data_IF_305828273074
#
_entry.id   IF_305828273074
#
_cell.length_a   1.000
_cell.length_b   1.000
_cell.length_c   1.000
_cell.angle_alpha   90.00
_cell.angle_beta   90.00
_cell.angle_gamma   90.00
#
_symmetry.space_group_name_H-M   'P 1'
#
loop_
_entity.id
_entity.type
_entity.pdbx_description
1 polymer ?
#
# COMPACT_ATOMS: atom_id res chain seq x y z
N UNK A 1 11.35 -23.63 -11.09
CA UNK A 1 10.53 -23.02 -12.27
C UNK A 1 8.94 -23.40 -10.96
N UNK A 2 8.43 -22.10 -11.20
CA UNK A 2 6.99 -22.30 -10.59
C UNK A 2 6.01 -21.91 -11.39
N UNK A 3 4.58 -22.88 -11.03
CA UNK A 3 4.07 -22.76 -12.52
C UNK A 3 2.80 -21.95 -11.23
N UNK A 4 2.35 -20.98 -11.96
CA UNK A 4 0.97 -20.17 -11.17
C UNK A 4 -0.62 -21.15 -11.62
N UNK A 5 -0.75 -21.53 -10.32
CA UNK A 5 -2.13 -22.59 -10.37
C UNK A 5 -3.10 -22.11 -9.58
N UNK A 6 -4.51 -21.79 -10.05
CA UNK A 6 -5.12 -21.24 -8.95
C UNK A 6 -4.83 -20.18 -9.03
N UNK A 7 -5.45 -18.85 -10.45
CA UNK A 7 -5.89 -17.68 -10.10
C UNK A 7 -7.44 -17.93 -10.27
N UNK A 8 -7.89 -17.11 -8.78
CA UNK A 8 -9.77 -17.23 -8.93
C UNK A 8 -10.57 -16.76 -9.86
N UNK A 9 -10.26 -17.39 -10.87
CA UNK A 9 -11.29 -16.83 -12.00
C UNK A 9 -12.40 -16.17 -12.37
N UNK A 10 -13.25 -16.66 -11.11
CA UNK A 10 -14.17 -15.83 -10.10
C UNK A 10 -14.41 -14.92 -9.60
N UNK A 11 -13.27 -14.84 -8.91
CA UNK A 11 -13.31 -13.47 -8.23
C UNK A 11 -12.59 -12.37 -9.01
N UNK A 12 -13.02 -11.18 -9.82
CA UNK A 12 -12.74 -10.50 -10.97
C UNK A 12 -12.68 -9.22 -9.41
N UNK A 13 -13.05 -9.21 -8.34
CA UNK A 13 -12.72 -8.02 -7.44
C UNK A 13 -11.59 -8.20 -6.29
N UNK A 14 -11.04 -7.47 -6.28
CA UNK A 14 -10.43 -7.73 -4.82
C UNK A 14 -10.97 -7.22 -3.77
N UNK A 15 -10.78 -8.29 -2.72
CA UNK A 15 -11.45 -8.65 -1.03
C UNK A 15 -10.80 -7.44 -0.63
N UNK A 16 -11.30 -7.09 0.51
CA UNK A 16 -11.02 -6.17 1.64
C UNK A 16 -10.27 -6.71 2.44
N UNK A 17 -10.40 -7.75 2.55
CA UNK A 17 -9.18 -8.67 3.12
C UNK A 17 -8.25 -8.55 2.31
N UNK A 18 -7.51 -9.01 1.30
CA UNK A 18 -6.60 -8.64 0.65
C UNK A 18 -5.73 -7.41 0.35
N UNK A 19 -6.94 -6.54 0.18
CA UNK A 19 -6.34 -5.24 0.07
C UNK A 19 -5.55 -4.76 1.75
N UNK A 20 -6.03 -5.29 2.52
CA UNK A 20 -5.60 -4.88 3.89
C UNK A 20 -4.36 -5.59 4.24
N UNK A 21 -4.19 -6.96 3.59
CA UNK A 21 -3.34 -7.75 3.54
C UNK A 21 -2.01 -7.25 3.13
N UNK A 22 -2.30 -6.53 1.52
CA UNK A 22 -1.58 -5.80 1.12
C UNK A 22 -0.88 -4.53 1.49
N UNK A 23 -1.57 -3.92 2.33
CA UNK A 23 -0.98 -2.51 3.05
C UNK A 23 -0.33 -3.02 3.96
N UNK A 24 -0.69 -3.73 4.89
CA UNK A 24 0.19 -4.57 6.02
C UNK A 24 1.25 -4.47 6.07
N UNK A 25 1.59 -5.42 4.91
CA UNK A 25 2.83 -6.09 4.15
C UNK A 25 3.89 -4.62 3.71
N UNK A 26 2.88 -3.61 3.07
CA UNK A 26 3.49 -2.36 2.61
C UNK A 26 3.94 -1.23 4.23
N UNK A 27 3.40 -1.54 5.26
CA UNK A 27 3.26 -0.10 5.90
C UNK A 27 3.91 -0.45 7.48
N UNK A 28 3.39 -2.18 8.09
CA UNK A 28 2.83 -2.44 9.75
C UNK A 28 3.99 -3.96 9.69
N UNK A 29 4.38 -4.54 8.33
CA UNK A 29 4.99 -5.68 8.54
C UNK A 29 6.91 -5.60 8.87
N UNK A 30 7.45 -6.09 9.62
CA UNK A 30 8.54 -5.95 10.18
C UNK A 30 9.71 -5.49 8.95
N UNK A 31 9.48 -6.15 7.99
CA UNK A 31 10.02 -5.85 6.38
C UNK A 31 9.50 -5.28 5.53
N UNK A 32 8.88 -4.05 5.75
CA UNK A 32 8.19 -3.10 5.02
C UNK A 32 9.11 -2.65 4.10
N UNK A 33 10.24 -2.25 4.92
CA UNK A 33 11.45 -1.19 4.05
C UNK A 33 11.81 -1.81 2.85
N UNK A 34 12.24 -3.01 2.99
CA UNK A 34 12.62 -3.69 1.72
C UNK A 34 11.46 -4.54 0.51
N UNK A 35 10.80 -4.68 0.74
CA UNK A 35 9.52 -5.03 0.23
C UNK A 35 9.43 -3.93 -1.29
N UNK A 36 9.15 -4.08 -2.15
CA UNK A 36 8.96 -2.70 -3.32
C UNK A 36 7.83 -3.36 -3.64
N UNK A 37 7.22 -4.50 -4.38
CA UNK A 37 5.95 -4.49 -4.92
C UNK A 37 5.06 -5.94 -4.67
N UNK A 38 4.21 -5.66 -4.99
CA UNK A 38 3.16 -6.51 -4.27
C UNK A 38 2.18 -7.20 -5.29
N UNK A 39 2.42 -8.52 -5.28
CA UNK A 39 1.81 -9.38 -6.06
C UNK A 39 0.45 -10.06 -6.25
N UNK A 40 -0.63 -9.76 -6.74
CA UNK A 40 -1.97 -9.88 -6.23
C UNK A 40 -2.42 -11.37 -7.39
N UNK A 41 -2.85 -12.28 -6.44
CA UNK A 41 -3.65 -13.53 -7.16
C UNK A 41 -2.31 -14.33 -7.76
N UNK A 42 -0.64 -14.31 -7.58
CA UNK A 42 0.21 -14.52 -8.48
C UNK A 42 0.76 -16.13 -7.39
N UNK A 43 1.06 -15.87 -6.66
CA UNK A 43 1.90 -16.99 -5.49
C UNK A 43 0.83 -17.76 -5.27
N UNK A 44 -0.07 -16.67 -4.18
CA UNK A 44 -1.08 -16.46 -3.37
C UNK A 44 -2.14 -15.23 -3.52
N UNK A 45 -3.02 -15.09 -2.63
CA UNK A 45 -3.97 -14.14 -2.29
C UNK A 45 -2.96 -12.35 -2.97
N UNK A 46 -2.38 -12.09 -1.88
CA UNK A 46 -1.54 -11.08 -1.90
C UNK A 46 0.05 -12.04 -2.04
N UNK A 47 1.37 -11.44 -2.42
CA UNK A 47 2.72 -11.38 -2.14
C UNK A 47 3.64 -10.38 -1.88
N UNK A 48 4.16 -9.83 -1.11
CA UNK A 48 5.28 -9.27 -1.02
C UNK A 48 6.67 -9.67 -1.48
N UNK A 49 7.22 -8.84 -2.61
CA UNK A 49 8.27 -9.13 -3.38
C UNK A 49 10.10 -8.04 -3.26
N UNK A 50 10.94 -8.43 -3.07
CA UNK A 50 12.34 -7.92 -2.84
C UNK A 50 12.96 -8.01 -3.62
N UNK A 51 14.02 -7.18 -4.03
CA UNK A 51 15.35 -7.62 -4.71
C UNK A 51 16.13 -8.23 -4.74
N UNK A 52 15.98 -9.41 -2.98
CA UNK A 52 16.67 -9.88 -3.08
C UNK A 52 15.81 -11.61 -3.68
N UNK A 53 15.38 -11.39 -3.98
CA UNK A 53 14.18 -12.66 -4.85
C UNK A 53 13.68 -13.19 -3.63
N UNK A 54 13.26 -12.82 -2.78
CA UNK A 54 12.53 -13.20 -1.42
C UNK A 54 10.68 -13.35 -1.80
N UNK A 55 10.28 -13.43 -1.27
CA UNK A 55 8.83 -13.77 -1.36
C UNK A 55 8.21 -13.75 0.05
N UNK A 56 7.24 -12.72 0.67
CA UNK A 56 6.49 -12.80 1.78
C UNK A 56 4.93 -13.09 1.29
N UNK A 57 4.61 -14.46 1.57
CA UNK A 57 3.31 -15.35 0.96
C UNK A 57 2.24 -14.65 2.56
N UNK A 58 1.10 -14.57 1.16
CA UNK A 58 -0.17 -13.99 2.41
C UNK A 58 -0.90 -14.71 1.69
N UNK A 59 -1.82 -15.46 2.29
CA UNK A 59 -3.44 -16.27 2.37
C UNK A 59 -4.24 -14.87 3.29
N UNK A 60 -5.16 -14.33 2.51
CA UNK A 60 -6.45 -13.83 3.28
C UNK A 60 -7.49 -14.23 3.47
N UNK A 61 -8.25 -14.29 4.48
CA UNK A 61 -9.86 -14.93 4.71
C UNK A 61 -10.42 -14.19 4.87
N UNK A 62 -11.78 -13.77 4.70
CA UNK A 62 -12.89 -13.00 5.11
C UNK A 62 -13.57 -13.98 5.82
N UNK A 63 -13.86 -14.81 6.79
CA UNK A 63 -14.70 -16.01 6.97
C UNK A 63 -14.82 -15.21 8.55
N UNK A 64 -16.73 -14.66 8.79
CA UNK A 64 -17.13 -14.33 10.11
C UNK A 64 -16.96 -15.67 10.54
N UNK A 65 -16.99 -15.22 12.13
CA UNK A 65 -16.35 -16.90 13.08
C UNK A 65 -15.46 -18.10 12.51
N UNK A 66 -14.30 -17.75 11.80
CA UNK A 66 -13.30 -18.48 11.52
C UNK A 66 -13.17 -19.56 12.33
N UNK A 67 -13.60 -21.02 11.94
CA UNK A 67 -13.30 -22.46 13.01
C UNK A 67 -11.80 -22.40 12.72
N UNK A 68 -11.39 -23.36 13.88
CA UNK A 68 -9.75 -23.38 13.99
C UNK A 68 -9.82 -24.87 13.06
N UNK A 69 -10.42 -25.94 12.46
CA UNK A 69 -10.65 -26.60 11.26
C UNK A 69 -10.35 -25.98 9.88
N UNK A 70 -11.22 -24.83 9.84
CA UNK A 70 -11.46 -24.05 8.39
C UNK A 70 -9.78 -23.29 8.54
N UNK A 71 -9.52 -22.56 9.57
CA UNK A 71 -7.98 -22.22 9.23
C UNK A 71 -7.12 -23.19 8.88
N UNK A 72 -7.34 -24.01 8.93
CA UNK A 72 -6.07 -25.51 8.84
C UNK A 72 -6.39 -25.71 7.24
N UNK A 73 -7.50 -25.89 7.04
CA UNK A 73 -8.05 -25.70 5.27
C UNK A 73 -7.51 -24.96 4.60
N UNK A 74 -7.29 -23.80 4.91
CA UNK A 74 -7.46 -22.47 4.07
C UNK A 74 -5.73 -21.87 4.00
N UNK A 75 -5.15 -22.99 4.71
CA UNK A 75 -3.60 -23.07 4.68
C UNK A 75 -3.01 -23.46 3.56
N UNK A 76 -3.69 -24.49 2.68
CA UNK A 76 -3.11 -25.18 1.80
C UNK A 76 -2.44 -24.27 0.77
N UNK A 77 -2.81 -23.48 0.28
CA UNK A 77 -1.78 -22.24 -1.00
C UNK A 77 -0.98 -22.41 -0.15
N UNK A 78 -0.66 -21.50 0.70
CA UNK A 78 0.69 -21.40 1.71
C UNK A 78 1.56 -22.96 1.98
N UNK A 79 0.68 -23.87 2.26
CA UNK A 79 1.83 -24.99 2.28
C UNK A 79 2.23 -25.47 0.80
N UNK A 80 1.60 -25.62 -0.13
CA UNK A 80 1.59 -25.66 -1.30
C UNK A 80 2.75 -24.60 -2.01
N UNK A 81 2.98 -23.52 -1.68
CA UNK A 81 4.18 -23.24 -1.09
C UNK A 81 5.41 -23.43 -0.45
N UNK A 82 5.27 -23.67 0.44
CA UNK A 82 6.10 -24.31 1.41
C UNK A 82 6.61 -25.21 1.04
N UNK A 83 6.09 -26.01 -0.22
CA UNK A 83 6.53 -27.53 -0.93
C UNK A 83 6.58 -27.58 -1.97
N UNK A 84 7.11 -26.05 -2.54
CA UNK A 84 7.23 -25.93 -4.40
C UNK A 84 8.70 -25.58 -4.21
N UNK A 85 8.69 -25.46 -5.49
CA UNK A 85 10.81 -25.33 -6.25
C UNK A 85 10.70 -23.93 -5.83
N UNK A 86 9.77 -23.47 -5.19
CA UNK A 86 10.51 -21.65 -5.11
C UNK A 86 10.51 -21.83 -3.33
N UNK A 87 10.34 -22.71 -2.56
CA UNK A 87 10.50 -23.53 -1.23
C UNK A 87 11.30 -22.13 -0.59
N UNK A 88 12.75 -22.11 -1.26
CA UNK A 88 13.65 -21.77 -0.61
C UNK A 88 14.00 -20.36 -0.88
N UNK A 89 12.59 -19.69 -1.42
CA UNK A 89 12.67 -17.76 -2.61
C UNK A 89 10.96 -17.24 -0.93
N UNK A 90 10.30 -18.26 -0.85
CA UNK A 90 9.20 -18.32 0.07
C UNK A 90 10.08 -17.65 1.74
N UNK A 91 10.19 -16.72 2.11
CA UNK A 91 10.93 -16.12 3.52
C UNK A 91 9.79 -16.44 4.56
N UNK A 92 8.38 -16.02 4.87
CA UNK A 92 7.95 -15.73 5.49
C UNK A 92 6.13 -16.13 5.07
N UNK A 93 5.43 -17.01 5.86
CA UNK A 93 3.87 -17.59 5.68
C UNK A 93 2.92 -16.55 6.39
N UNK A 94 2.06 -16.16 5.46
CA UNK A 94 1.01 -14.67 6.42
C UNK A 94 -0.39 -15.59 6.56
N UNK A 95 -0.94 -16.02 7.19
CA UNK A 95 -2.07 -15.88 7.39
C UNK A 95 -3.38 -15.34 7.80
N UNK A 96 -3.87 -14.49 7.45
CA UNK A 96 -4.32 -12.87 7.01
C UNK A 96 -6.08 -12.98 7.30
N UNK A 97 -6.58 -12.60 8.63
CA UNK A 97 -8.02 -13.13 8.83
C UNK A 97 -8.25 -12.23 9.68
N UNK A 98 -9.68 -12.32 9.94
CA UNK A 98 -10.72 -11.63 11.62
C UNK A 98 -10.16 -11.52 12.90
N UNK A 99 -10.39 -11.12 13.23
CA UNK A 99 -10.62 -11.31 15.03
C UNK A 99 -10.81 -12.75 15.28
N UNK A 100 -9.94 -13.94 15.93
CA UNK A 100 -10.35 -15.03 16.31
C UNK A 100 -11.11 -14.59 17.69
N UNK A 101 -12.28 -15.88 17.98
CA UNK A 101 -12.88 -16.41 19.03
C UNK A 101 -11.35 -16.39 20.17
N UNK A 102 -11.73 -15.06 21.10
CA UNK A 102 -10.81 -15.30 22.23
C UNK A 102 -10.67 -16.58 22.93
N UNK A 103 -11.36 -17.26 23.14
CA UNK A 103 -11.65 -18.90 23.46
C UNK A 103 -10.22 -19.94 22.83
N UNK A 104 -10.25 -19.03 21.79
CA UNK A 104 -8.80 -20.48 20.92
C UNK A 104 -7.68 -20.18 20.90
N UNK A 105 -7.28 -19.03 21.43
CA UNK A 105 -5.97 -18.53 22.17
C UNK A 105 -5.60 -18.09 23.34
N UNK A 106 -4.15 -18.01 23.78
CA UNK A 106 -3.58 -17.42 24.99
C UNK A 106 -4.11 -15.68 25.71
N UNK A 107 -3.27 -15.56 24.47
CA UNK A 107 -3.14 -13.95 24.53
C UNK A 107 -3.33 -13.44 23.63
N UNK A 108 -4.03 -12.05 23.56
CA UNK A 108 -4.77 -11.09 22.26
C UNK A 108 -3.70 -10.53 21.82
N UNK A 109 -3.27 -11.05 21.22
CA UNK A 109 -2.01 -9.87 20.17
C UNK A 109 -2.54 -10.51 18.87
N UNK A 110 -2.34 -9.45 17.69
CA UNK A 110 -2.19 -8.95 16.63
C UNK A 110 -1.44 -9.76 15.58
N UNK A 111 -0.63 -10.25 15.81
CA UNK A 111 0.40 -11.40 15.16
C UNK A 111 0.78 -11.61 15.82
N UNK A 112 0.85 -13.24 15.71
CA UNK A 112 1.91 -14.30 16.50
C UNK A 112 1.82 -15.49 15.61
N UNK A 113 2.71 -16.51 16.08
CA UNK A 113 2.80 -18.52 15.53
C UNK A 113 1.95 -19.07 16.10
N UNK A 114 1.52 -19.80 16.12
CA UNK A 114 0.89 -21.20 16.11
C UNK A 114 0.85 -21.83 17.61
N UNK A 115 1.99 -21.41 18.56
CA UNK A 115 2.14 -21.05 20.17
C UNK A 115 1.19 -20.35 20.78
N UNK A 116 0.54 -19.53 20.23
CA UNK A 116 -0.58 -18.58 20.67
C UNK A 116 -2.00 -19.38 20.90
N UNK A 117 -1.83 -20.66 19.78
CA UNK A 117 -3.49 -21.10 20.39
C UNK A 117 -3.16 -21.96 21.35
N UNK A 118 -4.69 -22.81 21.89
CA UNK A 118 -4.57 -23.80 23.11
C UNK A 118 -4.34 -25.06 22.11
N UNK A 119 -3.83 -25.87 22.91
CA UNK A 119 -3.16 -27.53 22.07
C UNK A 119 -4.39 -27.88 21.49
N UNK A 120 -5.83 -27.58 22.09
CA UNK A 120 -7.03 -28.59 21.34
C UNK A 120 -7.16 -28.15 20.15
N UNK A 121 -7.32 -26.12 19.53
CA UNK A 121 -7.54 -25.91 18.57
C UNK A 121 -6.08 -25.96 17.62
N UNK A 122 -5.11 -25.97 18.01
CA UNK A 122 -4.13 -26.79 17.32
C UNK A 122 -4.42 -27.66 16.45
N UNK A 123 -4.60 -28.98 17.55
CA UNK A 123 -4.88 -30.13 16.84
C UNK A 123 -5.83 -30.05 15.56
N UNK A 124 -7.02 -29.33 15.51
CA UNK A 124 -8.24 -29.19 14.83
C UNK A 124 -7.40 -27.96 13.74
N UNK A 125 -6.63 -26.89 13.52
CA UNK A 125 -6.05 -26.65 12.64
C UNK A 125 -5.14 -27.61 11.73
N UNK A 126 -4.71 -28.69 12.31
CA UNK A 126 -3.46 -29.64 12.07
C UNK A 126 -4.49 -30.20 11.23
N UNK A 127 -5.75 -30.72 11.67
CA UNK A 127 -6.40 -31.76 10.86
C UNK A 127 -7.33 -31.12 9.61
N UNK A 128 -7.64 -29.96 9.99
CA UNK A 128 -8.41 -28.99 8.76
C UNK A 128 -6.79 -29.21 7.38
N UNK A 129 -5.89 -28.45 7.83
CA UNK A 129 -4.70 -28.67 6.28
C UNK A 129 -4.55 -30.46 6.40
N UNK A 130 -4.41 -31.44 7.24
CA UNK A 130 -4.26 -32.88 6.81
C UNK A 130 -5.29 -33.02 5.95
N UNK A 131 -6.61 -32.48 5.82
CA UNK A 131 -7.45 -32.96 5.02
C UNK A 131 -7.93 -32.49 3.60
N UNK A 132 -7.04 -31.79 3.45
CA UNK A 132 -6.56 -31.32 2.27
C UNK A 132 -5.36 -31.37 1.75
N UNK A 133 -4.52 -31.92 2.33
CA UNK A 133 -2.92 -32.13 1.49
C UNK A 133 -2.46 -33.83 1.56
N UNK A 134 -2.14 -33.92 0.18
CA UNK A 134 -2.01 -35.70 -0.21
C UNK A 134 -1.22 -36.26 0.83
N UNK A 135 -1.53 -37.79 1.22
CA UNK A 135 -0.81 -38.43 2.15
C UNK A 135 0.85 -38.49 1.75
N UNK A 136 0.95 -38.20 0.93
CA UNK A 136 3.34 -38.40 0.63
C UNK A 136 3.55 -36.90 1.18
N UNK A 137 2.78 -35.86 1.18
CA UNK A 137 3.18 -34.72 2.14
C UNK A 137 2.29 -34.13 3.72
N UNK A 138 2.01 -34.78 4.12
CA UNK A 138 1.66 -35.18 5.64
C UNK A 138 2.57 -34.68 6.98
N UNK A 139 3.52 -35.58 6.66
CA UNK A 139 4.86 -35.40 7.27
C UNK A 139 5.61 -33.25 7.29
N UNK A 140 5.20 -33.15 6.48
CA UNK A 140 5.61 -31.65 6.28
C UNK A 140 4.92 -30.88 7.27
N UNK A 141 3.94 -31.18 7.81
CA UNK A 141 2.39 -30.46 8.03
C UNK A 141 2.83 -29.33 9.26
N UNK A 142 3.43 -30.23 10.49
CA UNK A 142 3.73 -29.68 11.32
C UNK A 142 5.11 -28.78 11.55
N UNK A 143 6.27 -28.92 10.90
CA UNK A 143 7.61 -28.03 10.19
C UNK A 143 6.64 -27.18 9.21
N UNK A 144 5.80 -26.68 9.07
CA UNK A 144 4.89 -25.93 8.17
C UNK A 144 4.11 -24.98 8.89
N UNK A 145 3.81 -25.45 9.47
CA UNK A 145 2.57 -24.58 11.03
C UNK A 145 3.12 -23.91 11.86
N UNK A 146 4.75 -24.74 12.40
CA UNK A 146 5.92 -23.71 13.24
C UNK A 146 6.33 -22.65 12.21
N UNK A 147 6.28 -22.26 11.14
CA UNK A 147 6.72 -20.84 10.53
C UNK A 147 5.14 -19.99 9.73
N UNK A 148 4.18 -20.37 10.11
CA UNK A 148 3.04 -19.72 9.73
C UNK A 148 2.87 -18.76 10.85
N UNK A 149 2.83 -17.09 10.47
CA UNK A 149 2.30 -16.11 11.13
C UNK A 149 0.78 -15.60 10.91
N UNK A 150 0.17 -15.76 12.02
CA UNK A 150 -1.20 -15.51 12.41
C UNK A 150 -1.68 -14.07 12.29
N UNK A 151 -2.35 -13.15 11.49
CA UNK A 151 -2.49 -11.72 11.67
C UNK A 151 -3.91 -11.49 11.46
N UNK A 152 -3.78 -10.94 12.51
CA UNK A 152 -5.92 -10.62 12.78
C UNK A 152 -5.76 -8.76 12.53
N UNK A 153 -6.64 -8.75 11.47
CA UNK A 153 -7.21 -7.81 10.55
C UNK A 153 -7.77 -6.38 11.20
N UNK A 154 -7.26 -5.62 11.88
CA UNK A 154 -7.88 -4.09 12.22
C UNK A 154 -9.02 -3.89 11.47
N UNK A 155 -10.44 -3.86 11.95
CA UNK A 155 -11.85 -3.41 11.60
C UNK A 155 -11.88 -2.12 10.68
N UNK A 156 -11.17 -1.00 11.31
CA UNK A 156 -10.77 0.51 10.42
C UNK A 156 -10.16 0.00 9.11
N UNK A 157 -10.68 0.50 8.02
CA UNK A 157 -10.25 0.36 6.69
C UNK A 157 -9.00 1.21 7.06
N UNK A 158 -9.70 2.77 6.93
CA UNK A 158 -8.65 4.06 6.99
C UNK A 158 -7.44 3.80 7.95
N UNK A 159 -7.45 3.27 8.91
CA UNK A 159 -6.08 2.31 9.77
C UNK A 159 -4.87 2.02 9.16
N UNK A 160 -4.93 1.34 7.86
CA UNK A 160 -3.98 0.84 6.69
C UNK A 160 -3.04 1.85 5.95
N UNK A 161 -4.44 2.96 5.31
CA UNK A 161 -3.69 3.94 5.07
C UNK A 161 -2.92 5.17 6.12
N UNK A 162 -3.48 5.14 7.05
CA UNK A 162 -2.80 6.23 8.17
C UNK A 162 -1.44 5.57 8.17
N UNK A 163 -1.39 3.86 8.63
CA UNK A 163 0.18 4.08 8.75
C UNK A 163 1.34 3.46 7.32
N UNK A 164 0.81 3.69 6.36
CA UNK A 164 0.98 3.55 4.98
C UNK A 164 1.53 5.34 4.99
N UNK A 165 1.07 6.31 5.22
CA UNK A 165 1.39 7.42 5.22
C UNK A 165 2.29 7.81 6.90
N UNK A 166 3.27 8.24 6.79
CA UNK A 166 4.20 8.73 7.60
C UNK A 166 3.90 10.30 8.21
N UNK A 167 2.47 10.17 8.05
CA UNK A 167 1.90 11.52 8.54
C UNK A 167 1.59 12.03 9.67
N UNK A 168 1.79 12.63 10.54
CA UNK A 168 2.04 12.97 11.89
C UNK A 168 0.42 13.67 12.47
N UNK A 169 -0.39 14.09 11.61
CA UNK A 169 -1.27 15.04 11.53
C UNK A 169 -2.28 14.08 11.70
N UNK A 170 -2.77 13.42 12.75
CA UNK A 170 -4.02 12.54 13.21
C UNK A 170 -4.90 13.02 13.78
N UNK A 171 -5.31 14.97 13.42
CA UNK A 171 -6.29 15.56 14.23
C UNK A 171 -6.93 16.54 13.32
N UNK A 172 -6.64 16.43 11.87
CA UNK A 172 -7.04 17.12 10.83
C UNK A 172 -7.34 16.84 9.53
N UNK A 173 -6.84 15.83 9.14
CA UNK A 173 -7.86 14.60 7.78
C UNK A 173 -8.83 13.93 8.40
N UNK A 174 -9.81 14.24 7.39
CA UNK A 174 -11.08 13.77 7.42
C UNK A 174 -11.38 12.31 7.53
N UNK A 175 -11.37 11.71 8.12
CA UNK A 175 -11.74 10.08 8.34
C UNK A 175 -12.39 9.43 6.75
N UNK A 176 -12.58 10.20 6.47
CA UNK A 176 -13.49 9.86 4.76
C UNK A 176 -12.43 9.71 3.79
N UNK A 177 -11.33 10.44 4.04
CA UNK A 177 -10.21 10.48 3.23
C UNK A 177 -9.15 9.40 3.00
N UNK A 178 -9.15 8.68 4.39
CA UNK A 178 -8.41 7.34 3.67
C UNK A 178 -9.13 6.21 3.64
N UNK A 179 -10.59 6.16 4.14
CA UNK A 179 -11.68 5.60 3.29
C UNK A 179 -11.51 5.77 1.75
N UNK A 180 -11.47 6.32 1.21
CA UNK A 180 -11.64 6.57 -0.24
C UNK A 180 -10.16 6.06 -1.08
N UNK A 181 -9.00 6.80 -0.42
CA UNK A 181 -7.39 5.58 -0.69
C UNK A 181 -7.71 4.45 -0.56
N UNK A 182 -8.57 4.33 0.19
CA UNK A 182 -8.15 2.65 0.25
C UNK A 182 -9.21 2.08 -0.84
N UNK A 183 -10.42 2.34 -1.11
CA UNK A 183 -11.25 2.37 -2.31
C UNK A 183 -10.90 2.42 -3.50
N UNK A 184 -9.90 3.50 -3.78
CA UNK A 184 -8.99 3.69 -4.78
C UNK A 184 -7.90 2.41 -5.14
N UNK A 185 -7.48 1.90 -3.86
CA UNK A 185 -6.37 0.99 -4.43
C UNK A 185 -7.06 -0.37 -4.25
N UNK A 186 -7.92 -0.32 -3.64
CA UNK A 186 -8.87 -1.68 -4.10
C UNK A 186 -9.56 -1.97 -5.25
N UNK A 187 -9.82 -0.75 -6.34
CA UNK A 187 -10.30 -0.63 -7.13
C UNK A 187 -9.20 -0.93 -8.05
N UNK A 188 -8.10 -0.57 -8.01
CA UNK A 188 -6.70 -0.36 -8.42
C UNK A 188 -6.54 -2.14 -8.89
N UNK A 189 -6.13 -2.56 -7.72
CA UNK A 189 -6.21 -4.08 -7.20
C UNK A 189 -6.92 -4.98 -8.49
N UNK A 190 -8.16 -4.76 -8.19
CA UNK A 190 -9.60 -5.35 -8.85
C UNK A 190 -9.41 -5.28 -9.99
N UNK A 191 -8.97 -3.73 -10.59
CA UNK A 191 -8.40 -3.81 -12.37
C UNK A 191 -7.22 -4.84 -12.74
N UNK A 192 -6.48 -5.07 -11.72
CA UNK A 192 -5.05 -6.13 -12.06
C UNK A 192 -5.35 -7.11 -12.35
N UNK A 193 -6.80 -7.79 -11.48
CA UNK A 193 -7.13 -8.87 -11.43
C UNK A 193 -7.39 -9.46 -12.66
N UNK A 194 -8.29 -8.66 -13.77
CA UNK A 194 -8.35 -8.94 -15.06
C UNK A 194 -8.02 -9.62 -15.84
N UNK A 195 -6.09 -10.25 -15.92
CA UNK A 195 -5.46 -10.86 -16.82
C UNK A 195 -5.37 -11.98 -16.09
N UNK A 196 -5.47 -13.14 -17.43
CA UNK A 196 -5.78 -14.21 -17.22
C UNK A 196 -3.74 -14.51 -17.01
N UNK A 197 -3.36 -15.07 -16.04
CA UNK A 197 -2.02 -15.39 -15.89
C UNK A 197 -1.80 -17.22 -15.39
N UNK A 198 -2.94 -18.14 -15.45
CA UNK A 198 -2.89 -19.15 -15.20
C UNK A 198 -2.17 -20.02 -16.03
N UNK A 199 -1.42 -21.05 -15.54
CA UNK A 199 -0.47 -21.92 -16.69
C UNK A 199 0.80 -21.24 -16.84
N UNK A 200 1.33 -19.95 -16.64
CA UNK A 200 2.23 -19.16 -16.18
C UNK A 200 3.80 -20.06 -15.78
N UNK A 201 4.49 -19.97 -15.83
CA UNK A 201 5.67 -20.56 -15.99
C UNK A 201 6.86 -19.38 -15.44
N UNK A 202 7.31 -19.59 -14.19
CA UNK A 202 8.07 -18.36 -13.59
C UNK A 202 9.33 -19.00 -12.90
N UNK A 203 10.34 -18.38 -13.80
CA UNK A 203 12.25 -19.07 -13.32
C UNK A 203 12.42 -18.34 -12.03
N UNK A 204 12.21 -17.10 -11.89
CA UNK A 204 12.16 -16.10 -10.88
C UNK A 204 11.15 -15.45 -10.44
N UNK A 205 10.96 -15.19 -8.84
CA UNK A 205 10.08 -14.29 -8.27
C UNK A 205 9.69 -13.57 -9.15
N UNK A 206 10.95 -12.52 -9.37
CA UNK A 206 10.11 -11.16 -10.15
C UNK A 206 9.82 -10.97 -11.74
N UNK A 207 9.76 -12.62 -12.00
CA UNK A 207 8.89 -13.01 -13.35
C UNK A 207 7.82 -12.61 -13.22
N UNK A 208 6.65 -12.68 -11.93
CA UNK A 208 5.37 -12.12 -10.99
C UNK A 208 5.73 -11.27 -11.75
N UNK A 209 6.42 -10.03 -11.77
CA UNK A 209 6.48 -8.62 -12.08
C UNK A 209 5.66 -8.01 -13.18
N UNK A 210 6.43 -9.01 -14.49
CA UNK A 210 6.01 -9.61 -15.80
C UNK A 210 4.23 -9.59 -16.18
N UNK A 211 4.20 -10.36 -15.52
CA UNK A 211 2.42 -10.63 -15.66
C UNK A 211 1.65 -9.42 -15.16
N UNK A 212 2.00 -7.96 -14.95
CA UNK A 212 1.20 -6.76 -14.64
C UNK A 212 0.26 -6.83 -13.69
N UNK A 213 0.26 -8.02 -12.65
CA UNK A 213 -0.77 -8.23 -11.40
C UNK A 213 0.22 -7.62 -10.40
N UNK A 214 0.83 -6.54 -9.99
CA UNK A 214 1.16 -6.41 -9.03
C UNK A 214 0.82 -4.42 -8.71
N UNK A 215 1.15 -4.16 -7.57
CA UNK A 215 1.45 -2.45 -7.14
C UNK A 215 2.30 -2.70 -6.59
N UNK A 216 3.01 -1.61 -6.80
CA UNK A 216 4.47 -0.57 -6.20
C UNK A 216 4.50 -0.39 -5.34
N UNK A 217 5.21 -0.23 -4.19
CA UNK A 217 5.01 0.82 -2.66
C UNK A 217 4.89 2.28 -3.46
N UNK A 218 5.74 2.70 -4.57
CA UNK A 218 5.61 3.83 -5.18
C UNK A 218 4.07 4.14 -5.72
N UNK A 219 3.17 3.78 -6.36
CA UNK A 219 2.21 3.66 -6.43
C UNK A 219 1.22 3.53 -5.41
N UNK A 220 1.57 3.10 -4.37
CA UNK A 220 0.36 2.79 -3.06
C UNK A 220 0.56 4.54 -2.39
N UNK A 221 2.33 4.75 -2.53
CA UNK A 221 2.10 5.92 -1.58
C UNK A 221 1.52 7.06 -2.87
N UNK A 222 1.78 7.01 -4.59
CA UNK A 222 1.07 8.19 -5.33
C UNK A 222 -0.50 8.10 -5.11
N UNK A 223 -1.31 7.37 -4.59
CA UNK A 223 -3.15 7.41 -4.51
C UNK A 223 -2.85 8.17 -3.09
N UNK A 224 -2.68 8.56 -2.03
CA UNK A 224 -1.90 9.01 -1.12
C UNK A 224 -1.59 10.82 -1.35
N UNK A 225 -0.62 10.67 -2.14
CA UNK A 225 -0.18 12.42 -2.34
C UNK A 225 -1.33 12.64 -3.46
N UNK A 226 -1.90 12.02 -4.62
CA UNK A 226 -2.77 12.70 -5.10
C UNK A 226 -4.08 13.07 -4.77
N UNK A 227 -4.82 12.46 -3.47
CA UNK A 227 -5.77 12.45 -2.68
C UNK A 227 -5.53 13.40 -1.81
N UNK A 228 -4.27 13.56 -1.21
CA UNK A 228 -3.74 15.23 -0.48
C UNK A 228 -3.94 16.29 -0.81
N UNK A 229 -3.34 16.25 -2.13
CA UNK A 229 -3.45 17.52 -3.15
C UNK A 229 -4.72 17.76 -3.89
N UNK A 230 -5.64 17.25 -3.75
CA UNK A 230 -7.23 16.89 -5.20
C UNK A 230 -6.49 16.87 -6.33
N UNK A 231 -5.75 16.33 -6.92
CA UNK A 231 -5.04 16.64 -8.06
C UNK A 231 -4.25 15.12 -8.36
N UNK A 232 -4.29 14.48 -9.66
CA UNK A 232 -3.63 14.51 -10.21
C UNK A 232 -2.08 14.57 -10.66
N UNK A 233 -0.98 14.12 -9.65
CA UNK A 233 0.53 14.79 -10.15
C UNK A 233 0.72 13.39 -11.25
N UNK A 234 -0.02 12.54 -11.76
CA UNK A 234 0.24 11.37 -12.52
C UNK A 234 -0.46 12.26 -14.23
N UNK A 235 -1.65 12.73 -13.84
CA UNK A 235 -2.02 13.03 -15.27
C UNK A 235 -1.65 14.31 -15.39
N UNK A 236 -1.65 14.67 -17.31
CA UNK A 236 -0.90 15.59 -17.60
C UNK A 236 -2.31 16.82 -17.65
N UNK A 237 -3.42 16.73 -17.46
CA UNK A 237 -4.52 17.41 -17.46
C UNK A 237 -4.72 18.34 -16.15
N UNK A 238 -4.80 19.12 -16.24
CA UNK A 238 -4.84 20.04 -15.26
C UNK A 238 -4.28 20.83 -14.75
N UNK A 239 -4.25 22.53 -15.46
CA UNK A 239 -3.06 23.35 -14.23
C UNK A 239 -3.96 23.96 -12.59
N UNK A 240 -3.23 23.77 -11.60
CA UNK A 240 -3.97 24.53 -10.78
C UNK A 240 -4.71 25.99 -11.24
N UNK A 241 -5.68 26.37 -10.81
CA UNK A 241 -6.31 27.71 -11.06
C UNK A 241 -5.55 28.75 -10.46
N UNK A 242 -4.98 28.26 -9.53
CA UNK A 242 -4.88 29.15 -8.86
C UNK A 242 -3.34 29.45 -9.06
N UNK A 243 -2.64 29.09 -9.97
CA UNK A 243 -1.46 29.16 -10.71
C UNK A 243 -1.55 29.85 -12.17
N UNK A 244 -2.37 30.42 -12.45
CA UNK A 244 -2.32 30.37 -13.57
C UNK A 244 -1.83 32.37 -13.71
N UNK A 245 -2.52 33.29 -13.13
CA UNK A 245 -1.51 34.24 -12.85
C UNK A 245 0.16 34.15 -12.78
N UNK A 246 0.55 33.46 -12.18
CA UNK A 246 1.63 32.81 -11.99
C UNK A 246 2.93 32.65 -13.61
N UNK A 247 2.04 31.55 -13.95
CA UNK A 247 2.39 31.32 -15.53
C UNK A 247 2.08 32.13 -16.52
N UNK A 248 1.30 32.84 -16.48
CA UNK A 248 1.18 34.39 -17.03
C UNK A 248 2.40 35.39 -16.83
N UNK A 249 2.71 35.24 -15.75
CA UNK A 249 3.38 36.33 -15.31
C UNK A 249 5.19 36.00 -15.50
N UNK A 250 5.64 34.66 -15.67
CA UNK A 250 6.61 33.90 -15.94
C UNK A 250 6.96 34.42 -17.94
N UNK A 251 5.14 33.78 -18.65
CA UNK A 251 5.54 34.42 -19.84
C UNK A 251 5.43 35.63 -20.21
N UNK A 252 5.31 36.34 -19.51
CA UNK A 252 5.49 38.08 -19.92
C UNK A 252 7.37 38.37 -19.50
N UNK A 253 7.88 37.33 -18.64
CA UNK A 253 9.01 37.50 -18.03
C UNK A 253 9.81 37.10 -19.19
N UNK A 254 9.77 36.03 -19.75
CA UNK A 254 10.42 34.87 -20.42
C UNK A 254 9.53 34.82 -21.72
N UNK A 255 9.59 35.44 -23.33
CA UNK A 255 8.69 34.89 -24.61
C UNK A 255 9.26 33.71 -24.63
N UNK A 256 10.19 33.19 -24.44
CA UNK A 256 10.56 31.57 -24.54
C UNK A 256 10.03 30.46 -24.01
N UNK A 257 9.45 30.90 -22.87
CA UNK A 257 8.76 30.04 -21.58
C UNK A 257 8.20 29.00 -22.08
N UNK A 258 8.32 27.77 -22.13
CA UNK A 258 7.76 26.41 -21.92
C UNK A 258 7.05 26.13 -20.90
N UNK A 259 5.77 26.22 -20.33
CA UNK A 259 4.70 25.59 -19.88
C UNK A 259 4.56 24.01 -19.32
N UNK A 260 4.83 23.55 -20.27
CA UNK A 260 4.94 21.91 -19.94
C UNK A 260 6.14 21.60 -19.79
N UNK A 261 7.01 22.39 -19.90
CA UNK A 261 8.52 21.88 -19.74
C UNK A 261 8.61 22.06 -17.92
N UNK A 262 8.07 23.74 -17.44
CA UNK A 262 7.79 24.24 -16.46
C UNK A 262 7.45 23.48 -15.20
N UNK A 263 5.93 22.69 -15.55
CA UNK A 263 4.85 21.76 -14.53
C UNK A 263 5.96 20.29 -14.52
N UNK A 264 6.46 20.48 -15.57
CA UNK A 264 7.50 18.89 -15.47
C UNK A 264 8.79 18.60 -14.67
N UNK A 265 8.92 19.94 -14.54
CA UNK A 265 10.31 20.17 -13.57
C UNK A 265 9.83 20.12 -12.41
N UNK A 266 8.69 21.37 -12.11
CA UNK A 266 8.47 21.30 -10.54
C UNK A 266 7.31 20.14 -10.21
N UNK A 267 6.56 19.52 -10.71
CA UNK A 267 6.31 17.77 -10.01
C UNK A 267 7.49 17.34 -9.90
N UNK A 268 8.42 16.97 -10.85
CA UNK A 268 9.98 15.79 -10.54
C UNK A 268 10.64 16.43 -9.16
N UNK A 269 10.30 17.60 -9.35
CA UNK A 269 10.86 18.52 -7.40
C UNK A 269 9.89 17.82 -6.61
N UNK A 270 8.83 17.53 -6.79
CA UNK A 270 8.09 17.73 -6.01
C UNK A 270 8.11 15.75 -5.18
N UNK A 271 7.76 15.10 -6.52
CA UNK A 271 8.10 13.90 -6.54
C UNK A 271 9.35 13.37 -5.69
N UNK A 272 10.52 14.25 -6.52
CA UNK A 272 11.75 13.58 -5.90
C UNK A 272 11.92 13.89 -3.83
N UNK A 273 11.05 14.87 -3.80
CA UNK A 273 11.15 15.12 -2.83
C UNK A 273 9.92 14.82 -1.28
N UNK A 274 9.35 13.57 -2.14
CA UNK A 274 8.24 13.02 -1.64
C UNK A 274 9.15 11.81 -1.64
N UNK A 275 9.58 10.89 -2.49
CA UNK A 275 10.31 9.83 -2.31
C UNK A 275 11.54 9.75 -1.68
N UNK A 276 12.17 10.39 -1.52
CA UNK A 276 13.13 10.75 -0.39
C UNK A 276 13.05 10.30 0.85
N UNK A 277 13.12 8.65 0.73
CA UNK A 277 12.88 8.20 2.50
C UNK A 277 13.71 8.47 3.27
N UNK A 278 14.73 8.99 3.20
CA UNK A 278 15.74 9.57 3.93
C UNK A 278 15.10 10.74 4.56
N UNK A 279 14.55 11.84 3.52
CA UNK A 279 14.15 13.02 4.00
C UNK A 279 12.86 13.51 4.07
N UNK A 280 12.16 12.31 3.66
CA UNK A 280 10.50 12.80 3.46
C UNK A 280 9.84 13.42 4.73
N UNK A 281 10.17 13.13 5.75
CA UNK A 281 10.09 13.91 6.69
C UNK A 281 9.76 15.58 6.59
N UNK A 282 10.55 15.73 6.16
CA UNK A 282 11.09 17.26 5.71
C UNK A 282 9.85 17.70 4.63
N UNK A 283 9.75 16.89 3.54
CA UNK A 283 8.32 17.09 2.53
C UNK A 283 7.33 17.08 3.46
N UNK A 284 6.66 16.47 4.58
CA UNK A 284 5.51 15.95 5.21
C UNK A 284 5.31 17.82 5.98
N UNK A 285 6.72 18.12 7.05
CA UNK A 285 7.01 19.30 7.51
C UNK A 285 6.26 20.53 6.42
N UNK A 286 6.78 20.59 5.29
CA UNK A 286 6.41 21.38 4.08
C UNK A 286 4.94 21.49 4.08
N UNK A 287 4.46 19.87 4.00
CA UNK A 287 3.01 20.04 3.40
C UNK A 287 2.26 20.67 4.57
N UNK A 288 3.05 20.07 5.60
CA UNK A 288 1.34 20.74 7.13
C UNK A 288 1.90 22.24 7.36
N UNK A 289 2.85 22.83 7.06
CA UNK A 289 3.01 24.54 6.69
C UNK A 289 1.78 25.20 6.27
N UNK A 290 1.93 24.57 4.64
CA UNK A 290 0.92 24.94 3.31
C UNK A 290 -0.14 24.85 4.08
N UNK A 291 -0.92 23.65 4.48
CA UNK A 291 -2.17 23.38 5.24
C UNK A 291 -2.48 24.07 6.05
N UNK A 292 -1.85 24.68 7.21
CA UNK A 292 -1.92 25.52 8.14
C UNK A 292 -2.26 27.10 7.53
N UNK A 293 -1.03 27.23 6.83
CA UNK A 293 -1.17 28.34 5.90
C UNK A 293 -2.63 28.81 4.83
N UNK A 294 -2.74 27.66 4.91
CA UNK A 294 -4.70 27.65 3.86
C UNK A 294 -5.70 28.35 4.55
N UNK A 295 -5.19 26.93 5.71
CA UNK A 295 -6.63 27.10 6.87
C UNK A 295 -6.63 28.66 7.81
N UNK A 296 -5.21 28.90 7.69
CA UNK A 296 -5.44 30.29 8.49
C UNK A 296 -6.00 31.61 7.82
N UNK A 297 -5.89 31.46 6.06
CA UNK A 297 -6.33 32.65 5.48
C UNK A 297 -6.61 31.76 4.16
N UNK A 298 -7.85 31.28 3.85
CA UNK A 298 -8.78 30.76 3.07
C UNK A 298 -8.91 31.31 1.55
N UNK A 299 -8.53 32.99 1.67
CA UNK A 299 -8.50 33.98 0.63
C UNK A 299 -7.29 34.21 0.24
N UNK A 300 -6.32 33.95 0.89
CA UNK A 300 -5.26 34.07 0.54
C UNK A 300 -4.33 33.54 -0.78
N UNK A 301 -4.02 34.56 -1.61
CA UNK A 301 -3.23 33.45 -2.68
C UNK A 301 -2.05 32.91 -2.88
N UNK A 302 -1.78 32.23 -3.89
CA UNK A 302 -0.53 31.28 -3.92
C UNK A 302 0.52 32.03 -3.02
N UNK A 303 0.66 33.09 -3.47
CA UNK A 303 2.26 34.05 -3.23
C UNK A 303 1.99 34.82 -1.84
N UNK A 304 0.90 34.87 -1.50
CA UNK A 304 0.88 35.19 0.33
C UNK A 304 1.25 33.99 0.93
N UNK A 305 0.73 33.09 0.69
CA UNK A 305 0.72 31.61 1.26
C UNK A 305 2.63 31.01 1.28
N UNK A 306 2.61 31.34 0.02
CA UNK A 306 4.28 31.06 -0.23
C UNK A 306 5.13 31.80 1.30
N UNK A 307 4.74 33.53 1.35
CA UNK A 307 5.32 34.41 2.17
C UNK A 307 5.37 33.99 3.60
N UNK A 308 4.32 33.43 3.91
CA UNK A 308 3.89 32.74 5.21
C UNK A 308 4.76 31.60 5.85
N UNK A 309 5.25 30.64 4.44
CA UNK A 309 6.19 29.40 5.16
C UNK A 309 7.50 30.08 5.67
N UNK A 310 7.93 29.37 6.57
CA UNK A 310 9.10 29.30 7.07
C UNK A 310 10.03 29.08 6.01
N UNK A 311 11.22 30.07 5.31
CA UNK A 311 12.22 29.69 4.23
C UNK A 311 12.86 28.62 4.89
N UNK A 312 13.44 28.65 5.98
CA UNK A 312 13.93 27.17 6.64
C UNK A 312 13.22 25.83 6.51
N UNK A 313 12.17 26.02 6.17
CA UNK A 313 11.24 24.65 5.84
C UNK A 313 11.52 24.55 4.49
N UNK A 314 11.43 25.12 3.40
CA UNK A 314 11.70 24.78 2.35
C UNK A 314 13.26 24.35 2.10
N UNK A 315 14.46 25.23 2.50
CA UNK A 315 15.78 24.81 2.78
C UNK A 315 16.10 23.78 2.92
N UNK A 316 15.24 22.98 3.81
CA UNK A 316 15.30 21.35 4.28
C UNK A 316 14.70 20.76 3.23
N UNK A 317 13.68 20.71 2.59
CA UNK A 317 13.41 20.02 1.58
C UNK A 317 14.30 20.16 0.03
N UNK A 318 15.25 19.20 0.21
CA UNK A 318 16.21 19.05 -0.42
C UNK A 318 16.28 19.03 -1.90
N UNK A 319 14.79 18.95 -2.56
CA UNK A 319 14.54 19.07 -4.07
C UNK A 319 13.96 20.14 -4.26
N UNK A 320 13.08 20.86 -3.13
CA UNK A 320 12.37 22.14 -3.43
C UNK A 320 12.90 23.37 -3.44
N UNK A 321 12.05 24.01 -4.10
CA UNK A 321 12.37 25.09 -3.81
C UNK A 321 11.24 26.21 -4.38
N UNK A 322 11.67 27.40 -4.63
CA UNK A 322 9.95 28.46 -4.06
C UNK A 322 9.00 27.91 -5.40
N UNK A 323 9.48 27.71 -6.65
CA UNK A 323 8.40 27.15 -7.95
C UNK A 323 7.89 26.35 -7.23
N UNK A 324 8.24 24.68 -7.33
CA UNK A 324 7.82 23.76 -7.04
C UNK A 324 7.34 23.92 -5.65
N UNK A 325 7.21 24.84 -4.43
CA UNK A 325 6.92 25.05 -3.76
C UNK A 325 5.05 25.81 -4.12
N UNK A 326 5.10 26.67 -4.37
CA UNK A 326 4.04 27.85 -5.23
C UNK A 326 3.28 26.69 -5.80
N UNK A 327 3.90 25.67 -6.83
CA UNK A 327 3.12 24.84 -7.66
C UNK A 327 2.17 24.07 -6.35
N UNK A 328 3.02 23.08 -5.09
CA UNK A 328 2.80 22.32 -4.07
C UNK A 328 1.77 23.12 -3.71
N UNK A 329 1.50 24.10 -3.57
CA UNK A 329 0.53 25.27 -2.54
C UNK A 329 -0.35 25.37 -3.41
N UNK A 330 -0.35 25.64 -4.66
CA UNK A 330 -1.71 25.47 -5.68
C UNK A 330 -2.80 24.79 -6.03
N UNK A 331 -1.79 23.72 -6.03
CA UNK A 331 -2.30 22.07 -5.87
C UNK A 331 -3.54 21.69 -4.84
N UNK A 332 -2.61 22.14 -3.49
CA UNK A 332 -3.31 21.95 -2.33
C UNK A 332 -4.77 22.50 -2.23
N UNK A 333 -4.69 23.71 -2.66
CA UNK A 333 -5.57 25.09 -2.66
C UNK A 333 -6.36 24.70 -3.13
N UNK A 334 -6.22 24.39 -4.73
CA UNK A 334 -7.21 23.91 -5.38
C UNK A 334 -8.01 22.52 -5.22
N UNK A 335 -7.11 21.88 -4.31
CA UNK A 335 -8.46 20.39 -4.27
C UNK A 335 -9.31 20.78 -2.85
N UNK A 336 -8.43 21.28 -1.96
CA UNK A 336 -9.44 21.81 -0.54
C UNK A 336 -10.77 22.38 -0.80
N UNK A 337 -10.38 23.23 -2.30
CA UNK A 337 -11.68 24.15 -2.66
C UNK A 337 -12.94 23.19 -3.43
N UNK A 338 -11.99 21.99 -3.83
CA UNK A 338 -12.81 21.03 -4.47
C UNK A 338 -13.73 20.05 -3.48
N UNK A 339 -13.46 20.11 -2.00
CA UNK A 339 -13.59 18.58 -1.33
C UNK A 339 -14.82 19.06 -0.52
N UNK A 340 -14.73 20.73 0.07
CA UNK A 340 -15.98 21.54 0.17
C UNK A 340 -17.12 21.68 -0.44
N UNK A 341 -17.43 21.27 -1.54
CA UNK A 341 -18.50 21.44 -2.48
C UNK A 341 -19.25 20.10 -2.41
#
# INVERSE_FOLDING_TARGET
MYKVIKTEANNDKASTMETKALLYLASQHQSSDIIHAYSIDCFNDVSGLCESYNIWDVQAKNEKNLRPRKIGEYLLTLFENYTSSFSNKFKEYLFFMPTLNRMYIHKDLKEYGLNNFKIEYINKIKQGLSSKVSDSKKNKISSFLDKVLFVEAVQDDGYYIEKLSQFNVSKKIKESYFQEVFKEIKHTQSSKKNSSIEGKILSAPEDALMLDRHLTYHELQTFILNRMVGFSFTDVSGIPSSLFNWLFTLKLANEDFDQSTYIRDVKSKIFRSYFDKSNEKYFWKLFEEIHLAIYEDEKANIIEILNNIKPNTIDKCYFMDQDSTLYLISIIKDGLSQHDN
#
